data_IF_718072625240
#
_entry.id   IF_718072625240
#
_cell.length_a   1.000
_cell.length_b   1.000
_cell.length_c   1.000
_cell.angle_alpha   90.00
_cell.angle_beta   90.00
_cell.angle_gamma   90.00
#
_symmetry.space_group_name_H-M   'P 1'
#
loop_
_entity.id
_entity.type
_entity.pdbx_description
1 polymer ?
#
# COMPACT_ATOMS: atom_id res chain seq x y z
N UNK A 1 18.37 -2.71 29.83
CA UNK A 1 17.07 -3.61 29.50
C UNK A 1 15.76 -3.23 29.54
N UNK A 2 15.13 -1.85 29.60
CA UNK A 2 13.81 -1.29 29.24
C UNK A 2 13.97 -0.44 27.91
N UNK A 3 14.99 -0.78 27.64
CA UNK A 3 14.90 0.57 26.21
C UNK A 3 15.21 -1.14 25.01
N UNK A 4 15.82 -2.08 25.33
CA UNK A 4 15.80 -3.09 24.94
C UNK A 4 14.13 -3.78 24.34
N UNK A 5 13.93 -3.73 25.52
CA UNK A 5 12.25 -4.55 25.57
C UNK A 5 11.16 -3.38 25.00
N UNK A 6 11.64 -2.11 24.64
CA UNK A 6 10.73 -0.85 24.00
C UNK A 6 10.82 -0.93 22.69
N UNK A 7 12.28 -1.40 22.31
CA UNK A 7 12.63 -1.67 20.54
C UNK A 7 12.60 -2.78 19.93
N UNK A 8 11.92 -3.87 20.91
CA UNK A 8 11.95 -5.22 20.11
C UNK A 8 10.30 -5.33 19.11
N UNK A 9 11.02 -5.84 18.16
CA UNK A 9 10.15 -5.73 16.50
C UNK A 9 8.88 -6.82 17.35
N UNK A 10 7.43 -6.02 17.58
CA UNK A 10 6.28 -6.12 17.61
C UNK A 10 5.87 -6.97 16.45
N UNK A 11 5.31 -8.12 15.97
CA UNK A 11 4.59 -8.32 14.71
C UNK A 11 3.13 -7.50 14.98
N UNK A 12 3.11 -7.44 13.35
CA UNK A 12 1.57 -6.69 13.72
C UNK A 12 0.32 -7.99 13.96
N UNK A 13 -0.35 -7.44 14.43
CA UNK A 13 -1.42 -8.12 14.54
C UNK A 13 -2.79 -7.78 13.80
N UNK A 14 -3.77 -8.76 13.11
CA UNK A 14 -5.20 -8.34 12.53
C UNK A 14 -6.09 -7.95 13.43
N UNK A 15 -6.82 -6.82 13.01
CA UNK A 15 -7.65 -5.87 13.81
C UNK A 15 -8.80 -7.53 13.58
N UNK A 16 -9.21 -7.68 12.15
CA UNK A 16 -10.34 -8.24 12.15
C UNK A 16 -9.76 -10.37 11.57
N UNK A 17 -10.73 -10.95 11.63
CA UNK A 17 -10.36 -12.32 11.08
C UNK A 17 -10.58 -12.02 9.53
N UNK A 18 -9.38 -12.80 9.14
CA UNK A 18 -9.96 -13.00 7.24
C UNK A 18 -11.57 -13.53 7.08
N UNK A 19 -11.69 -13.18 5.65
CA UNK A 19 -13.01 -14.11 5.04
C UNK A 19 -12.48 -15.32 5.36
N UNK A 20 -13.76 -16.01 5.40
CA UNK A 20 -13.98 -17.54 5.79
C UNK A 20 -13.89 -18.21 4.48
N UNK A 21 -12.67 -19.39 3.95
CA UNK A 21 -12.65 -19.50 2.77
C UNK A 21 -14.16 -20.01 1.93
N UNK A 22 -15.00 -20.61 3.03
CA UNK A 22 -16.11 -21.47 2.54
C UNK A 22 -17.37 -20.37 2.07
N UNK A 23 -16.89 -19.22 2.31
CA UNK A 23 -17.94 -18.29 2.01
C UNK A 23 -17.60 -16.91 0.39
N UNK A 24 -16.25 -17.55 0.69
CA UNK A 24 -15.75 -16.66 -0.53
C UNK A 24 -14.77 -17.90 -1.43
N UNK A 25 -15.27 -18.87 -2.15
CA UNK A 25 -14.36 -19.89 -2.63
C UNK A 25 -13.93 -19.74 -3.64
N UNK A 26 -14.55 -18.73 -4.88
CA UNK A 26 -13.85 -18.49 -6.02
C UNK A 26 -12.78 -17.31 -5.94
N UNK A 27 -13.07 -16.70 -5.23
CA UNK A 27 -11.81 -15.52 -4.90
C UNK A 27 -10.75 -16.64 -4.23
N UNK A 28 -10.53 -17.13 -3.35
CA UNK A 28 -9.42 -18.04 -2.40
C UNK A 28 -8.88 -18.96 -3.86
N UNK A 29 -9.82 -20.02 -4.14
CA UNK A 29 -9.13 -20.03 -5.74
C UNK A 29 -8.35 -19.77 -7.00
N UNK A 30 -8.93 -18.58 -6.89
CA UNK A 30 -8.00 -17.66 -7.79
C UNK A 30 -6.71 -17.15 -7.40
N UNK A 31 -6.81 -16.56 -6.44
CA UNK A 31 -5.47 -16.42 -5.45
C UNK A 31 -4.51 -17.56 -5.00
N UNK A 32 -4.91 -18.90 -4.41
CA UNK A 32 -4.12 -20.42 -5.08
C UNK A 32 -3.72 -20.45 -6.43
N UNK A 33 -4.44 -20.09 -7.07
CA UNK A 33 -3.73 -20.47 -8.63
C UNK A 33 -3.05 -19.69 -9.18
N UNK A 34 -3.16 -18.31 -9.13
CA UNK A 34 -1.96 -17.30 -8.86
C UNK A 34 -0.60 -17.79 -8.24
N UNK A 35 -0.66 -17.98 -7.03
CA UNK A 35 0.11 -18.29 -6.40
C UNK A 35 0.76 -19.70 -6.70
N UNK A 36 0.28 -20.46 -7.42
CA UNK A 36 1.02 -21.85 -7.92
C UNK A 36 1.79 -21.19 -9.16
N UNK A 37 1.11 -20.27 -9.83
CA UNK A 37 1.48 -19.94 -11.64
C UNK A 37 2.97 -18.89 -10.65
N UNK A 38 3.12 -18.63 -9.57
CA UNK A 38 4.01 -17.78 -9.23
C UNK A 38 5.09 -18.92 -8.70
N UNK A 39 4.96 -19.84 -8.08
CA UNK A 39 5.58 -20.55 -7.35
C UNK A 39 5.78 -19.87 -6.06
N UNK A 40 4.98 -19.30 -5.45
CA UNK A 40 4.69 -18.60 -4.40
C UNK A 40 4.02 -19.64 -3.22
N UNK A 41 3.97 -19.69 -1.79
CA UNK A 41 3.27 -19.66 -0.86
C UNK A 41 2.09 -19.28 -0.95
N UNK A 42 0.79 -20.18 -0.43
CA UNK A 42 -0.79 -19.83 -0.26
C UNK A 42 -0.77 -18.45 0.63
N UNK A 43 -1.54 -18.13 0.55
CA UNK A 43 -2.18 -16.88 1.32
C UNK A 43 -3.14 -17.23 2.24
N UNK A 44 -2.86 -17.09 3.58
CA UNK A 44 -3.09 -17.58 5.09
C UNK A 44 -4.34 -16.79 4.58
N UNK A 45 -4.34 -15.33 4.51
CA UNK A 45 -6.06 -14.99 4.35
C UNK A 45 -6.33 -13.85 3.66
N UNK A 46 -7.27 -13.68 2.70
CA UNK A 46 -7.82 -12.32 2.38
C UNK A 46 -8.88 -11.18 3.16
N UNK A 47 -8.35 -10.07 3.33
CA UNK A 47 -9.00 -9.46 4.05
C UNK A 47 -9.76 -8.15 3.23
N UNK A 48 -10.69 -7.91 2.79
CA UNK A 48 -11.43 -6.75 2.22
C UNK A 48 -11.85 -5.59 2.73
N UNK A 49 -11.46 -4.44 2.60
CA UNK A 49 -11.47 -3.47 3.02
C UNK A 49 -12.06 -1.75 2.30
N UNK A 50 -11.78 -1.02 3.35
CA UNK A 50 -12.65 0.41 2.68
C UNK A 50 -12.08 1.25 1.49
N UNK A 51 -10.31 0.73 1.44
CA UNK A 51 -9.73 1.55 0.75
C UNK A 51 -9.83 1.23 -0.81
N UNK A 52 -8.74 2.54 -1.29
CA UNK A 52 -8.75 2.21 -3.24
C UNK A 52 -7.47 1.74 -2.95
N UNK A 53 -6.89 0.62 -2.49
CA UNK A 53 -5.88 0.00 -2.31
C UNK A 53 -5.79 -1.43 -2.65
N UNK A 54 -4.95 -1.71 -2.70
CA UNK A 54 -4.54 -3.61 -2.18
C UNK A 54 -3.11 -3.19 -1.02
N UNK A 55 -2.99 -4.21 -0.84
CA UNK A 55 -1.46 -4.55 0.21
C UNK A 55 -1.47 -6.26 0.43
N UNK A 56 -0.16 -6.75 0.50
CA UNK A 56 -0.01 -7.98 1.27
C UNK A 56 1.02 -7.46 2.02
N UNK A 57 1.14 -8.42 3.40
CA UNK A 57 1.30 -8.07 4.30
C UNK A 57 1.62 -9.40 4.97
N UNK A 58 2.31 -9.39 5.88
CA UNK A 58 3.07 -10.54 6.91
C UNK A 58 2.74 -10.01 8.39
N UNK A 59 1.78 -11.36 9.08
CA UNK A 59 1.63 -11.50 10.02
C UNK A 59 1.89 -12.11 11.07
N UNK A 60 2.19 -12.28 13.03
CA UNK A 60 2.97 -12.75 13.95
C UNK A 60 3.82 -13.26 13.75
N UNK A 61 4.48 -14.16 14.43
CA UNK A 61 5.56 -14.83 14.53
C UNK A 61 5.53 -15.53 13.41
N UNK A 62 4.34 -16.20 13.14
CA UNK A 62 4.53 -17.44 12.06
C UNK A 62 3.96 -16.56 10.39
N UNK A 63 4.71 -15.63 10.28
CA UNK A 63 4.63 -14.57 9.17
C UNK A 63 3.41 -15.25 8.19
N UNK A 64 2.11 -15.06 8.76
CA UNK A 64 1.27 -15.47 7.82
C UNK A 64 0.53 -14.46 6.83
N UNK A 65 1.20 -14.88 5.85
CA UNK A 65 0.36 -14.10 4.35
C UNK A 65 -1.01 -13.78 4.39
N UNK A 66 -1.00 -12.35 4.26
CA UNK A 66 -2.33 -11.75 4.18
C UNK A 66 -2.54 -10.79 3.00
N UNK A 67 -3.50 -11.14 2.16
CA UNK A 67 -3.74 -10.54 0.93
C UNK A 67 -4.67 -9.58 1.35
N UNK A 68 -5.00 -7.72 1.28
CA UNK A 68 -5.84 -7.28 1.72
C UNK A 68 -6.28 -6.46 0.27
N UNK A 69 -7.52 -6.11 0.09
CA UNK A 69 -8.21 -5.78 -1.60
C UNK A 69 -8.87 -4.45 -0.63
N UNK A 70 -8.59 -3.60 -1.65
CA UNK A 70 -9.64 -2.44 -1.67
C UNK A 70 -10.61 -3.05 -2.46
N UNK A 71 -12.43 -3.30 -1.72
CA UNK A 71 -13.88 -3.35 -2.40
C UNK A 71 -13.86 -2.31 -3.25
N UNK A 72 -13.28 -0.73 -3.12
CA UNK A 72 -13.63 0.43 -4.30
C UNK A 72 -12.87 -0.28 -5.42
N UNK A 73 -12.00 -0.62 -5.54
CA UNK A 73 -10.58 -1.13 -6.76
C UNK A 73 -11.27 -1.98 -7.41
N UNK A 74 -11.49 -3.29 -6.54
CA UNK A 74 -12.14 -4.39 -7.20
C UNK A 74 -13.15 -4.31 -8.18
N UNK A 75 -13.93 -3.12 -7.82
CA UNK A 75 -15.20 -2.94 -8.63
C UNK A 75 -14.81 -2.07 -10.10
N UNK A 76 -13.64 -1.76 -10.18
CA UNK A 76 -13.55 -0.70 -11.10
C UNK A 76 -12.46 -1.53 -12.37
N UNK A 77 -12.01 -2.63 -11.68
CA UNK A 77 -11.22 -3.68 -12.56
C UNK A 77 -11.76 -4.54 -13.45
N UNK A 78 -11.29 -4.90 -14.82
CA UNK A 78 -11.45 -6.07 -15.42
C UNK A 78 -11.23 -6.81 -14.85
N UNK A 79 -11.30 -8.33 -15.42
CA UNK A 79 -10.86 -9.88 -15.15
C UNK A 79 -9.38 -9.94 -15.68
N UNK A 80 -8.58 -9.41 -16.07
CA UNK A 80 -7.21 -9.37 -16.64
C UNK A 80 -6.50 -8.49 -15.53
N UNK A 81 -6.55 -7.29 -15.10
CA UNK A 81 -6.74 -6.59 -14.33
C UNK A 81 -6.48 -6.82 -12.68
N UNK A 82 -7.51 -7.60 -12.71
CA UNK A 82 -7.44 -7.91 -11.14
C UNK A 82 -6.79 -9.03 -11.09
N UNK A 83 -6.36 -10.17 -12.02
CA UNK A 83 -5.19 -11.37 -12.21
C UNK A 83 -4.02 -10.04 -12.21
N UNK A 84 -3.73 -9.22 -12.80
CA UNK A 84 -2.37 -8.15 -12.51
C UNK A 84 -1.97 -7.86 -11.03
N UNK A 85 -3.67 -7.32 -10.30
CA UNK A 85 -3.36 -6.73 -9.42
C UNK A 85 -3.66 -8.04 -8.37
N UNK A 86 -3.85 -8.77 -7.94
CA UNK A 86 -3.25 -10.34 -6.97
C UNK A 86 -1.87 -11.05 -7.45
N UNK A 87 -1.82 -10.70 -8.99
CA UNK A 87 0.04 -11.24 -8.96
C UNK A 87 0.74 -10.45 -8.89
N UNK A 88 0.39 -9.06 -8.41
CA UNK A 88 1.48 -7.46 -8.25
C UNK A 88 1.57 -7.61 -6.85
N UNK A 89 0.61 -8.37 -5.81
CA UNK A 89 0.41 -8.20 -4.63
C UNK A 89 1.52 -9.64 -4.11
N UNK A 90 1.01 -10.56 -4.27
CA UNK A 90 1.88 -11.99 -4.36
C UNK A 90 3.04 -11.82 -4.42
N UNK A 91 3.50 -11.30 -5.56
CA UNK A 91 4.67 -11.23 -6.12
C UNK A 91 5.84 -10.50 -5.12
N UNK A 92 5.31 -8.89 -4.00
CA UNK A 92 6.09 -9.12 -2.83
C UNK A 92 6.48 -10.09 -1.73
N UNK A 93 5.74 -10.82 -1.49
CA UNK A 93 5.61 -12.21 -0.93
C UNK A 93 7.32 -12.67 -1.47
N UNK A 94 7.09 -12.77 -2.96
CA UNK A 94 8.54 -13.60 -3.30
C UNK A 94 9.88 -13.35 -3.17
N UNK A 95 9.60 -11.41 -3.52
CA UNK A 95 10.87 -11.01 -3.39
C UNK A 95 11.80 -10.79 -2.03
N UNK A 96 11.16 -11.43 -0.67
CA UNK A 96 11.73 -11.13 0.41
C UNK A 96 11.47 -10.04 1.02
N UNK A 97 11.04 -8.58 0.63
CA UNK A 97 10.82 -7.53 1.27
C UNK A 97 9.78 -7.37 2.81
N UNK A 98 8.90 -8.07 2.76
CA UNK A 98 7.56 -8.00 3.71
C UNK A 98 8.92 -8.86 5.34
N UNK A 99 9.80 -10.04 5.41
CA UNK A 99 10.60 -10.23 5.97
C UNK A 99 11.77 -8.88 6.58
N UNK A 100 12.31 -8.39 5.68
CA UNK A 100 12.73 -7.59 5.69
C UNK A 100 12.44 -6.44 6.32
N UNK A 101 11.16 -6.05 6.06
CA UNK A 101 10.28 -4.67 6.76
C UNK A 101 10.06 -4.49 8.06
N UNK A 102 9.85 -6.07 8.77
CA UNK A 102 10.13 -5.94 10.01
C UNK A 102 11.40 -5.80 10.79
N UNK A 103 12.49 -5.89 10.25
CA UNK A 103 13.69 -5.77 10.81
C UNK A 103 13.79 -3.96 11.00
N UNK A 104 14.37 -3.60 9.47
CA UNK A 104 14.19 -2.16 8.81
C UNK A 104 13.36 -1.49 9.42
N UNK A 105 11.99 -1.83 9.66
CA UNK A 105 10.74 -0.62 10.51
C UNK A 105 11.30 -0.86 12.01
N UNK A 106 11.55 -2.06 12.58
CA UNK A 106 12.00 -1.49 13.87
C UNK A 106 13.61 -1.28 14.39
N UNK A 107 14.72 -0.84 13.03
CA UNK A 107 15.95 -0.28 13.35
C UNK A 107 15.25 1.29 13.02
N UNK A 108 14.86 1.43 12.21
CA UNK A 108 13.61 2.86 11.94
C UNK A 108 13.35 3.52 13.38
N UNK A 109 12.24 2.88 13.74
CA UNK A 109 12.04 2.95 15.10
C UNK A 109 12.79 3.15 16.44
N UNK A 110 13.53 2.55 16.22
CA UNK A 110 14.39 2.51 17.18
C UNK A 110 15.46 4.29 16.78
N UNK A 111 16.26 4.18 15.60
CA UNK A 111 17.06 5.42 15.30
C UNK A 111 16.11 6.53 15.35
N UNK A 112 14.58 6.64 15.46
CA UNK A 112 14.18 7.50 15.47
C UNK A 112 13.58 8.07 17.23
N UNK A 113 13.93 6.97 17.61
CA UNK A 113 13.94 6.73 19.13
C UNK A 113 14.84 7.62 20.09
N UNK A 114 16.03 7.50 19.01
CA UNK A 114 16.91 7.40 19.74
C UNK A 114 17.64 9.10 19.43
N UNK A 115 17.39 9.42 18.09
CA UNK A 115 17.82 10.65 17.64
C UNK A 115 16.46 12.02 18.52
N UNK A 116 15.28 11.03 18.64
CA UNK A 116 14.17 12.24 19.44
C UNK A 116 15.15 12.63 20.74
N UNK A 117 15.13 11.68 21.33
CA UNK A 117 15.91 11.76 23.40
C UNK A 117 17.25 12.23 22.88
N UNK A 118 18.12 12.04 22.08
CA UNK A 118 19.67 12.78 21.82
C UNK A 118 19.41 13.71 21.24
N UNK A 119 18.26 14.60 20.93
CA UNK A 119 18.61 16.07 20.16
C UNK A 119 17.98 17.19 21.42
N UNK A 120 19.22 18.25 21.20
CA UNK A 120 18.68 19.11 22.51
C UNK A 120 17.80 20.19 22.40
N UNK A 121 16.73 20.36 22.97
CA UNK A 121 15.66 21.13 22.97
C UNK A 121 16.56 22.43 22.65
N UNK A 122 17.07 22.94 23.33
CA UNK A 122 17.86 24.11 23.11
C UNK A 122 19.66 23.87 23.38
N UNK A 123 20.35 24.60 22.91
CA UNK A 123 21.73 24.48 23.11
C UNK A 123 22.55 24.95 24.51
N UNK A 124 21.66 26.38 24.90
CA UNK A 124 22.11 27.60 25.72
C UNK A 124 20.61 27.26 26.32
N UNK A 125 20.63 27.41 27.48
CA UNK A 125 20.02 27.27 28.55
C UNK A 125 20.00 28.34 29.61
N UNK A 126 18.96 29.49 29.52
CA UNK A 126 19.37 31.24 30.48
C UNK A 126 19.24 30.47 31.98
N UNK A 127 18.53 30.00 32.01
CA UNK A 127 18.23 29.37 33.31
C UNK A 127 19.08 28.63 34.48
N UNK A 128 20.17 28.22 33.87
CA UNK A 128 21.60 27.62 35.09
C UNK A 128 22.73 28.26 34.78
N UNK A 129 22.53 29.34 35.52
CA UNK A 129 23.95 30.50 36.10
C UNK A 129 25.14 29.56 36.53
N UNK A 130 24.64 28.62 36.99
CA UNK A 130 26.08 27.61 37.70
C UNK A 130 26.16 26.43 36.90
N UNK A 131 26.87 25.96 36.65
CA UNK A 131 27.03 25.16 35.17
C UNK A 131 27.28 24.86 33.83
N UNK A 132 26.60 26.41 33.53
CA UNK A 132 26.34 26.67 32.26
C UNK A 132 27.39 26.02 30.96
N UNK A 133 28.20 26.31 31.37
CA UNK A 133 29.72 26.03 30.76
C UNK A 133 29.68 24.18 30.05
N UNK A 134 29.66 23.51 31.22
CA UNK A 134 29.57 21.91 31.28
C UNK A 134 28.42 21.54 30.72
N UNK A 135 27.24 22.25 30.73
CA UNK A 135 26.12 21.98 30.05
C UNK A 135 26.22 22.36 28.36
N UNK A 136 27.15 23.25 28.15
CA UNK A 136 27.36 23.74 26.28
C UNK A 136 27.64 22.80 25.89
N UNK A 137 28.72 22.15 26.79
CA UNK A 137 29.68 20.99 26.32
C UNK A 137 28.90 19.65 26.00
N UNK A 138 27.91 19.20 26.93
CA UNK A 138 27.21 18.48 26.77
C UNK A 138 26.01 18.20 25.72
N UNK A 139 25.58 19.59 25.55
CA UNK A 139 24.50 19.08 24.45
C UNK A 139 25.24 19.84 23.22
N UNK A 140 26.30 20.02 23.37
CA UNK A 140 27.33 20.09 21.85
C UNK A 140 28.01 18.18 21.37
N UNK A 141 27.88 17.54 22.14
CA UNK A 141 28.27 16.45 22.07
C UNK A 141 26.79 15.28 22.09
N UNK A 142 25.77 16.26 22.65
CA UNK A 142 24.30 15.59 22.14
C UNK A 142 23.59 15.89 21.03
N UNK A 143 24.06 16.87 20.64
CA UNK A 143 23.72 17.54 18.96
C UNK A 143 24.90 16.82 18.35
N UNK A 144 25.87 16.49 18.30
CA UNK A 144 26.55 15.34 17.21
C UNK A 144 26.59 14.08 16.90
N UNK A 145 25.98 13.59 18.43
CA UNK A 145 25.11 12.64 18.63
C UNK A 145 23.68 12.32 17.67
N UNK A 146 23.19 13.03 18.07
CA UNK A 146 21.74 13.03 16.87
C UNK A 146 22.08 13.67 15.90
N UNK A 147 22.98 14.26 15.67
CA UNK A 147 23.44 14.47 14.26
C UNK A 147 23.82 12.80 13.24
N UNK A 148 24.68 12.37 13.77
CA UNK A 148 25.34 11.17 13.28
C UNK A 148 23.82 10.05 13.44
N UNK A 149 23.16 10.29 14.24
CA UNK A 149 21.62 8.86 13.97
C UNK A 149 20.43 9.73 13.10
N UNK A 150 20.79 10.89 13.10
CA UNK A 150 19.85 11.39 12.13
C UNK A 150 20.57 11.38 10.20
N UNK A 151 21.61 11.96 10.72
CA UNK A 151 22.15 10.65 9.04
C UNK A 151 22.33 9.18 9.10
N UNK A 152 22.47 8.20 10.04
CA UNK A 152 21.94 6.66 9.96
C UNK A 152 20.67 6.32 9.94
N UNK A 153 19.72 7.08 10.32
CA UNK A 153 18.18 7.26 9.68
C UNK A 153 17.75 8.15 8.33
N UNK A 154 18.58 8.64 8.19
CA UNK A 154 17.98 9.36 6.54
C UNK A 154 18.59 7.94 5.32
N UNK A 155 19.99 7.88 6.11
CA UNK A 155 20.66 6.70 4.84
C UNK A 155 19.58 5.57 5.01
N UNK A 156 19.45 4.99 5.92
CA UNK A 156 18.91 3.62 6.07
C UNK A 156 17.43 3.91 5.06
N UNK A 157 16.92 5.06 5.73
CA UNK A 157 15.39 5.37 5.31
C UNK A 157 15.47 5.39 3.41
N UNK A 158 16.62 6.07 3.29
CA UNK A 158 17.10 6.54 1.64
C UNK A 158 17.24 5.20 0.94
N UNK A 159 17.98 4.01 1.51
CA UNK A 159 18.36 2.38 1.00
C UNK A 159 17.08 1.65 1.08
N UNK A 160 16.44 1.95 1.82
CA UNK A 160 15.02 0.41 2.21
C UNK A 160 13.67 1.53 0.98
N UNK A 161 13.49 3.28 0.43
CA UNK A 161 13.64 3.41 -0.46
C UNK A 161 13.68 2.75 -1.66
N UNK A 162 14.79 2.44 -2.01
CA UNK A 162 15.64 2.17 -3.03
C UNK A 162 14.97 0.79 -2.99
N UNK A 163 15.40 -0.33 -2.20
CA UNK A 163 14.96 -1.26 -1.95
C UNK A 163 13.56 -1.46 -2.73
N UNK A 164 12.24 -0.53 -2.06
CA UNK A 164 11.24 -0.58 -2.47
C UNK A 164 10.59 -0.60 -3.73
N UNK A 165 11.86 0.66 -4.55
CA UNK A 165 11.45 0.80 -5.83
C UNK A 165 11.54 -0.08 -6.66
N UNK A 166 12.54 -1.01 -6.05
CA UNK A 166 13.24 -2.42 -7.05
C UNK A 166 11.81 -3.71 -6.67
N UNK A 167 11.58 -3.65 -5.69
CA UNK A 167 10.39 -4.60 -5.34
C UNK A 167 8.81 -3.99 -6.64
N UNK A 168 8.48 -3.08 -6.40
CA UNK A 168 7.93 -2.61 -7.09
C UNK A 168 8.36 -3.15 -9.13
N UNK A 169 9.35 -2.99 -9.34
CA UNK A 169 9.56 -3.46 -11.01
C UNK A 169 9.59 -5.19 -10.52
N UNK A 170 10.44 -5.66 -9.70
CA UNK A 170 9.86 -6.80 -9.64
C UNK A 170 8.58 -7.46 -9.72
N UNK A 171 7.36 -6.57 -8.58
CA UNK A 171 6.71 -7.30 -8.74
C UNK A 171 5.29 -6.50 -10.13
N UNK A 172 6.02 -5.83 -10.64
CA UNK A 172 5.46 -5.39 -12.06
C UNK A 172 5.45 -6.60 -13.16
N UNK A 173 6.90 -6.51 -13.09
CA UNK A 173 7.32 -7.89 -14.34
C UNK A 173 6.73 -9.16 -13.76
N UNK A 174 6.59 -9.73 -12.54
CA UNK A 174 5.40 -11.24 -12.10
C UNK A 174 4.44 -10.77 -12.79
N UNK A 175 3.48 -9.94 -12.31
CA UNK A 175 2.13 -9.28 -13.07
C UNK A 175 1.89 -9.37 -14.26
N UNK A 176 3.26 -8.52 -15.06
CA UNK A 176 2.76 -8.30 -16.50
C UNK A 176 3.13 -10.18 -16.72
N UNK A 177 4.06 -10.88 -16.89
CA UNK A 177 4.42 -12.33 -17.17
C UNK A 177 2.85 -13.14 -16.49
N UNK A 178 2.34 -13.17 -15.81
CA UNK A 178 1.20 -13.76 -15.51
C UNK A 178 -0.33 -13.14 -16.42
N UNK A 179 -0.46 -11.95 -16.23
CA UNK A 179 -1.82 -11.02 -16.33
C UNK A 179 -1.55 -10.53 -18.03
N UNK A 180 -0.25 -10.26 -18.51
CA UNK A 180 -0.09 -9.90 -19.73
C UNK A 180 0.94 -8.20 -19.42
N UNK A 181 0.95 -7.02 -20.26
CA UNK A 181 1.31 -6.33 -20.02
C UNK A 181 0.77 -4.95 -20.27
N UNK A 182 -0.81 -5.45 -20.88
CA UNK A 182 -1.60 -4.62 -21.45
C UNK A 182 -2.47 -4.33 -19.45
N UNK A 183 -2.90 -5.58 -19.30
CA UNK A 183 -3.51 -5.69 -17.78
C UNK A 183 -3.06 -4.90 -16.86
N UNK A 184 -1.59 -4.75 -16.23
CA UNK A 184 -0.75 -4.10 -15.39
C UNK A 184 -0.66 -2.89 -16.22
N UNK A 185 -0.51 -2.55 -17.15
CA UNK A 185 -0.70 -0.86 -17.80
C UNK A 185 -1.77 -0.26 -17.40
N UNK A 186 -3.25 -0.94 -17.96
CA UNK A 186 -4.25 -0.46 -17.67
C UNK A 186 -4.56 -0.54 -15.81
N UNK A 187 -4.09 -1.60 -14.93
CA UNK A 187 -4.22 -1.31 -13.71
C UNK A 187 -3.46 -0.12 -13.14
N UNK A 188 -2.56 0.28 -13.43
CA UNK A 188 -1.37 1.15 -12.95
C UNK A 188 -2.49 2.75 -13.31
N UNK A 189 -2.66 2.64 -14.68
CA UNK A 189 -3.74 3.54 -14.88
C UNK A 189 -4.64 3.88 -13.96
N UNK A 190 -5.41 3.03 -13.33
CA UNK A 190 -6.42 2.82 -12.36
C UNK A 190 -6.71 3.02 -11.10
N UNK A 191 -5.14 2.61 -10.47
CA UNK A 191 -4.25 2.79 -9.69
C UNK A 191 -4.84 4.29 -9.19
N UNK A 192 -4.66 5.08 -9.81
CA UNK A 192 -4.27 7.07 -9.59
C UNK A 192 -5.86 7.07 -9.39
N UNK A 193 -6.83 6.61 -9.85
CA UNK A 193 -8.37 7.31 -9.79
C UNK A 193 -8.76 7.81 -8.36
N UNK A 194 -8.01 7.55 -7.02
CA UNK A 194 -7.82 8.04 -6.40
C UNK A 194 -8.68 9.26 -5.91
N UNK A 195 -7.87 10.35 -6.31
CA UNK A 195 -8.77 11.92 -6.17
C UNK A 195 -10.61 11.70 -6.85
N UNK A 196 -10.75 10.73 -7.56
CA UNK A 196 -12.22 10.51 -8.05
C UNK A 196 -12.86 9.93 -7.21
N UNK A 197 -12.11 8.74 -6.90
CA UNK A 197 -13.04 8.03 -5.24
C UNK A 197 -13.23 8.98 -4.16
N UNK A 198 -12.37 9.72 -3.71
CA UNK A 198 -12.49 10.85 -2.97
C UNK A 198 -13.54 11.50 -3.37
N UNK A 199 -13.60 12.84 -4.48
CA UNK A 199 -14.70 13.32 -5.23
C UNK A 199 -16.26 12.43 -4.89
N UNK A 200 -16.16 11.14 -5.25
CA UNK A 200 -17.32 10.16 -5.34
C UNK A 200 -17.99 9.91 -3.78
N UNK A 201 -16.97 10.14 -2.99
CA UNK A 201 -17.49 9.70 -1.97
C UNK A 201 -17.91 11.31 -1.02
N UNK A 202 -17.82 12.54 -1.54
CA UNK A 202 -17.86 13.72 -1.27
C UNK A 202 -19.65 14.54 -1.97
N UNK A 203 -19.17 14.14 -3.14
CA UNK A 203 -20.62 13.61 -3.69
C UNK A 203 -21.68 12.79 -3.38
N UNK A 204 -21.68 11.51 -2.61
CA UNK A 204 -22.64 10.90 -2.46
C UNK A 204 -22.84 11.34 -1.07
N UNK A 205 -22.23 11.58 -0.06
CA UNK A 205 -22.55 11.97 1.29
C UNK A 205 -22.72 13.78 1.02
N UNK A 206 -22.81 14.77 -0.06
CA UNK A 206 -23.73 15.92 0.16
C UNK A 206 -25.10 15.76 -0.85
N UNK A 207 -25.02 14.98 -1.61
CA UNK A 207 -26.46 14.28 -2.36
C UNK A 207 -27.37 13.65 -1.67
N UNK A 208 -26.75 12.91 -0.18
CA UNK A 208 -27.26 11.88 0.70
C UNK A 208 -28.10 11.13 0.01
N UNK A 209 -27.42 10.28 -1.29
CA UNK A 209 -27.87 9.46 -1.77
C UNK A 209 -27.05 7.97 -1.29
N UNK A 210 -27.36 7.22 0.14
CA UNK A 210 -26.70 6.13 0.76
C UNK A 210 -27.19 5.25 0.04
N UNK A 211 -26.36 3.80 0.04
CA UNK A 211 -26.86 3.00 -0.76
C UNK A 211 -26.18 2.90 -2.38
N UNK A 212 -26.10 3.95 -3.04
CA UNK A 212 -25.39 3.96 -4.70
C UNK A 212 -23.97 4.53 -4.14
N UNK A 213 -23.13 4.28 -3.28
CA UNK A 213 -21.64 4.71 -3.52
C UNK A 213 -20.87 3.93 -4.92
N UNK A 214 -20.96 2.71 -4.60
CA UNK A 214 -20.41 1.70 -6.14
C UNK A 214 -20.62 2.00 -7.33
N UNK A 215 -22.51 1.67 -7.78
CA UNK A 215 -22.72 2.66 -8.38
C UNK A 215 -22.36 3.68 -9.25
N UNK A 216 -22.42 4.73 -8.22
CA UNK A 216 -22.22 6.13 -8.88
C UNK A 216 -20.45 6.19 -8.92
N UNK A 217 -19.69 5.69 -8.32
CA UNK A 217 -18.14 5.42 -8.50
C UNK A 217 -17.87 4.60 -9.87
N UNK A 218 -18.29 3.48 -9.99
CA UNK A 218 -18.10 2.78 -11.37
C UNK A 218 -18.64 3.61 -12.57
N UNK A 219 -20.07 3.90 -12.34
CA UNK A 219 -20.49 4.91 -13.44
C UNK A 219 -19.29 6.30 -14.24
N UNK A 220 -19.54 6.81 -12.93
CA UNK A 220 -17.99 7.60 -13.04
C UNK A 220 -16.32 7.30 -13.70
N UNK A 221 -15.85 6.16 -13.64
CA UNK A 221 -15.13 5.60 -14.14
C UNK A 221 -15.34 4.90 -15.46
N UNK A 222 -16.22 4.51 -15.56
CA UNK A 222 -16.84 4.75 -16.84
C UNK A 222 -16.93 5.91 -17.92
N UNK A 223 -17.29 6.79 -17.43
CA UNK A 223 -17.77 7.80 -18.48
C UNK A 223 -16.45 9.15 -18.18
N UNK A 224 -15.27 8.28 -17.68
CA UNK A 224 -14.36 9.69 -17.87
C UNK A 224 -13.85 10.15 -19.55
N UNK A 225 -13.94 11.18 -19.72
CA UNK A 225 -13.48 11.83 -21.20
C UNK A 225 -11.58 10.96 -20.96
N UNK A 226 -11.59 10.57 -22.34
CA UNK A 226 -10.41 10.11 -22.70
C UNK A 226 -9.47 11.05 -22.65
N UNK A 227 -9.72 12.37 -22.76
CA UNK A 227 -9.00 13.37 -22.45
C UNK A 227 -7.89 13.66 -21.18
N UNK A 228 -9.34 13.04 -19.93
CA UNK A 228 -8.87 13.39 -18.79
C UNK A 228 -7.88 12.10 -18.44
N UNK A 229 -7.74 10.97 -18.85
CA UNK A 229 -7.09 9.83 -18.38
C UNK A 229 -6.27 9.95 -19.14
N UNK A 230 -5.94 11.07 -20.72
CA UNK A 230 -4.14 11.52 -20.51
C UNK A 230 -4.12 12.70 -19.78
N UNK A 231 -4.70 13.17 -19.49
CA UNK A 231 -4.25 14.44 -18.29
C UNK A 231 -3.90 13.84 -17.15
N UNK A 232 -4.10 12.89 -16.54
CA UNK A 232 -3.70 11.66 -15.24
C UNK A 232 -2.54 11.51 -15.65
N UNK A 233 -2.48 10.62 -16.80
CA UNK A 233 -1.30 10.03 -17.29
C UNK A 233 0.08 10.81 -17.21
N UNK A 234 -0.44 11.86 -17.82
CA UNK A 234 0.89 13.11 -18.20
C UNK A 234 0.93 13.72 -16.31
N UNK A 235 -0.01 13.46 -15.72
CA UNK A 235 0.45 14.64 -14.20
C UNK A 235 1.29 13.35 -13.84
N UNK A 236 0.96 11.85 -13.43
CA UNK A 236 1.88 10.98 -13.15
C UNK A 236 3.21 10.80 -14.14
N UNK A 237 3.30 11.16 -15.32
CA UNK A 237 5.34 11.10 -15.90
C UNK A 237 5.56 12.05 -15.58
N UNK A 238 5.10 12.89 -14.83
CA UNK A 238 5.31 14.34 -14.19
C UNK A 238 5.88 14.38 -12.58
N UNK A 239 4.97 13.35 -12.34
CA UNK A 239 5.13 13.76 -10.51
C UNK A 239 6.62 12.55 -10.32
N UNK A 240 7.52 13.22 -10.10
CA UNK A 240 8.60 12.64 -9.49
C UNK A 240 8.44 12.54 -7.70
N UNK A 241 7.56 12.38 -7.76
CA UNK A 241 7.26 12.33 -6.10
C UNK A 241 8.00 11.41 -5.52
N UNK A 242 9.33 11.54 -5.44
CA UNK A 242 10.37 10.49 -4.44
C UNK A 242 10.06 10.24 -3.20
N UNK A 243 8.82 10.90 -2.80
CA UNK A 243 7.89 10.36 -1.56
C UNK A 243 6.79 9.92 -1.02
N UNK A 244 6.10 9.08 -2.11
CA UNK A 244 5.05 8.08 -2.18
C UNK A 244 5.13 6.73 -1.45
N UNK A 245 4.52 6.67 -0.19
CA UNK A 245 4.89 5.89 0.80
C UNK A 245 4.64 4.47 0.61
N UNK A 246 3.30 3.92 -0.54
CA UNK A 246 2.71 3.07 -0.80
C UNK A 246 3.51 2.53 -2.12
N UNK A 247 3.05 3.40 -3.49
CA UNK A 247 3.72 3.05 -4.80
C UNK A 247 3.86 4.11 -5.34
N UNK A 248 5.02 4.18 -5.65
CA UNK A 248 6.21 5.41 -6.03
C UNK A 248 6.15 5.40 -7.49
N UNK A 249 6.74 6.29 -7.93
CA UNK A 249 6.08 6.87 -9.37
C UNK A 249 5.64 5.85 -10.86
N UNK A 250 5.15 6.28 -10.94
CA UNK A 250 4.29 5.25 -12.38
C UNK A 250 4.97 5.45 -13.51
N UNK A 251 5.92 6.56 -14.10
CA UNK A 251 6.25 6.85 -15.44
C UNK A 251 7.07 5.57 -15.55
N UNK A 252 8.39 5.47 -14.65
CA UNK A 252 9.33 4.96 -14.84
C UNK A 252 9.00 2.94 -14.77
N UNK A 253 8.10 3.07 -13.66
CA UNK A 253 7.67 1.50 -13.82
C UNK A 253 6.73 1.02 -15.52
N UNK A 254 6.09 2.29 -15.91
CA UNK A 254 5.21 2.18 -17.05
C UNK A 254 6.61 1.80 -18.64
N UNK A 255 7.59 2.50 -18.19
CA UNK A 255 8.13 2.26 -19.28
C UNK A 255 8.68 0.93 -19.05
N UNK A 256 9.49 0.67 -17.93
CA UNK A 256 10.22 -0.70 -17.81
C UNK A 256 9.06 -1.58 -18.46
N UNK A 257 8.10 -1.59 -18.09
CA UNK A 257 7.12 -2.70 -18.57
C UNK A 257 6.30 -2.66 -19.85
N UNK A 258 6.80 -1.81 -20.53
CA UNK A 258 6.83 -1.47 -22.10
C UNK A 258 7.97 -1.97 -22.47
N UNK A 259 9.30 -1.66 -22.16
CA UNK A 259 10.46 -2.66 -22.10
C UNK A 259 10.48 -4.17 -21.73
N UNK A 260 9.39 -4.94 -21.52
CA UNK A 260 9.43 -6.47 -21.02
C UNK A 260 8.97 -6.83 -22.22
N UNK A 261 9.67 -8.03 -23.18
CA UNK A 261 9.57 -8.94 -24.15
C UNK A 261 8.04 -9.85 -23.65
N UNK A 262 6.75 -9.57 -22.69
CA UNK A 262 6.05 -10.31 -22.79
C UNK A 262 4.88 -10.22 -23.22
N UNK A 263 4.26 -10.63 -24.21
CA UNK A 263 3.14 -10.19 -24.97
C UNK A 263 2.24 -10.92 -24.47
N UNK A 264 2.25 -12.28 -24.75
CA UNK A 264 1.17 -13.69 -23.48
C UNK A 264 0.86 -13.79 -22.07
N UNK A 265 -0.42 -13.28 -21.32
CA UNK A 265 -0.42 -13.98 -19.78
C UNK A 265 -0.26 -15.15 -19.96
N UNK A 266 0.27 -15.59 -18.70
CA UNK A 266 0.85 -17.23 -18.71
C UNK A 266 -0.23 -17.37 -17.58
N UNK A 267 -1.39 -16.75 -17.21
CA UNK A 267 -2.52 -16.82 -16.37
C UNK A 267 -3.83 -15.98 -16.88
N UNK A 268 -4.81 -16.80 -17.54
CA UNK A 268 -6.06 -16.54 -18.10
C UNK A 268 -7.09 -17.20 -17.04
N UNK A 269 -7.87 -15.99 -16.50
CA UNK A 269 -9.45 -16.42 -16.35
C UNK A 269 -10.74 -16.50 -17.00
N UNK A 270 -11.60 -17.11 -16.69
CA UNK A 270 -12.88 -17.51 -17.35
C UNK A 270 -13.80 -16.26 -16.86
N UNK A 271 -14.66 -15.48 -17.77
CA UNK A 271 -15.34 -14.28 -17.41
C UNK A 271 -16.45 -15.25 -16.91
N UNK A 272 -16.75 -16.29 -16.87
CA UNK A 272 -18.06 -16.95 -15.49
C UNK A 272 -17.07 -17.02 -14.70
N UNK A 273 -16.26 -17.31 -14.03
CA UNK A 273 -15.21 -17.05 -12.50
C UNK A 273 -14.88 -15.86 -12.80
N UNK A 274 -14.87 -15.09 -13.12
CA UNK A 274 -14.53 -13.50 -13.05
C UNK A 274 -16.35 -12.97 -11.81
N UNK A 275 -17.08 -13.40 -12.79
CA UNK A 275 -18.80 -13.09 -12.11
C UNK A 275 -19.00 -13.58 -10.93
N UNK A 276 -18.43 -14.65 -10.68
CA UNK A 276 -18.73 -15.32 -9.50
C UNK A 276 -17.60 -14.45 -8.28
N UNK A 277 -16.22 -14.20 -8.46
CA UNK A 277 -15.63 -13.50 -7.54
C UNK A 277 -16.66 -12.04 -6.99
N UNK A 278 -16.87 -11.59 -8.41
CA UNK A 278 -17.71 -10.06 -8.19
C UNK A 278 -18.64 -10.61 -7.40
N UNK A 279 -19.69 -11.44 -7.94
CA UNK A 279 -21.00 -12.16 -6.62
C UNK A 279 -20.18 -11.98 -5.22
N UNK A 280 -19.72 -12.89 -5.19
CA UNK A 280 -18.83 -13.01 -3.73
C UNK A 280 -18.57 -11.58 -3.29
N UNK A 281 -17.73 -10.91 -4.19
CA UNK A 281 -17.82 -9.56 -3.40
C UNK A 281 -18.88 -8.35 -2.91
N UNK A 282 -20.00 -8.63 -3.94
CA UNK A 282 -21.36 -7.55 -3.68
C UNK A 282 -22.06 -8.21 -2.56
N UNK A 283 -21.40 -9.14 -1.61
CA UNK A 283 -22.31 -9.56 -0.63
C UNK A 283 -21.61 -8.17 0.49
N UNK A 284 -20.47 -7.74 0.25
CA UNK A 284 -19.80 -6.82 1.23
C UNK A 284 -20.04 -5.25 0.98
N UNK A 285 -20.90 -4.92 -0.12
CA UNK A 285 -21.14 -3.48 -0.93
C UNK A 285 -22.23 -2.43 0.55
N UNK A 286 -22.77 -3.24 1.00
CA UNK A 286 -23.98 -2.02 2.12
C UNK A 286 -22.59 -2.04 3.59
N UNK A 287 -21.92 -3.03 3.89
CA UNK A 287 -20.74 -2.98 5.11
C UNK A 287 -19.94 -1.97 4.64
N UNK A 288 -19.32 -2.10 3.15
CA UNK A 288 -18.10 -1.37 3.21
C UNK A 288 -18.90 0.14 3.07
N UNK A 289 -19.71 0.40 2.40
CA UNK A 289 -20.02 1.32 1.61
C UNK A 289 -20.50 2.60 2.92
N UNK A 290 -20.92 1.84 3.84
CA UNK A 290 -21.28 2.29 5.40
C UNK A 290 -19.97 3.12 5.78
N UNK A 291 -18.99 2.15 5.63
CA UNK A 291 -17.43 2.65 6.62
C UNK A 291 -16.72 3.19 5.90
N UNK A 292 -16.92 3.73 4.51
CA UNK A 292 -16.21 4.17 4.03
C UNK A 292 -16.87 5.77 4.21
N UNK A 293 -18.13 5.89 3.76
CA UNK A 293 -18.96 6.99 4.56
C UNK A 293 -18.45 7.49 5.62
N UNK A 294 -18.20 6.72 6.86
CA UNK A 294 -18.70 7.06 7.83
C UNK A 294 -17.26 7.36 8.24
N UNK A 295 -16.04 6.62 8.02
CA UNK A 295 -14.81 7.06 7.99
C UNK A 295 -14.31 8.45 7.32
N UNK A 296 -14.66 8.48 6.38
CA UNK A 296 -14.68 9.82 5.21
C UNK A 296 -15.21 11.21 6.52
N UNK A 297 -16.37 10.93 6.68
CA UNK A 297 -17.34 11.83 7.68
C UNK A 297 -16.43 12.49 9.35
N UNK A 298 -15.59 11.03 9.73
CA UNK A 298 -14.70 11.26 11.12
C UNK A 298 -13.66 12.05 10.31
N UNK A 299 -12.68 11.63 9.46
CA UNK A 299 -11.70 12.41 9.02
C UNK A 299 -11.50 14.10 8.69
N UNK A 300 -12.93 14.27 7.71
CA UNK A 300 -13.29 15.79 7.33
C UNK A 300 -13.85 16.69 6.96
N UNK A 301 -15.16 15.89 8.00
CA UNK A 301 -16.61 17.07 8.14
C UNK A 301 -16.35 17.28 9.72
N UNK A 302 -15.24 16.66 10.55
CA UNK A 302 -15.61 17.44 11.74
C UNK A 302 -14.94 19.03 11.89
N UNK A 303 -14.88 19.89 11.17
CA UNK A 303 -15.13 21.24 11.30
C UNK A 303 -16.39 22.07 10.59
#
# INVERSE_FOLDING_TARGET
MVIAWITRPKPNKLPHPPLAREHYPNLYKMTDEISSVLNADKVYGIIIDEKFNASFTQIGWKQKKILRLGLPLLFVLNKDELVALISHEIAHGITGDLNRGLWVGSAINTLSSWFQITNPDKIFDTQYRSGAFFMIFANIILLLVSKILYLLLYLLCHLNWRDSQRAEYLADQFAAKTAGKAAILSLLNKLHLQNLFEFTILKVINTKREGHFFEDFVEQVLTIPGKELERIKRTELLDNSFLDATHPPTGNRITYINSLDLDQPEHIIKNETYQLIMKEMTKLHGSIEKSILEDYKLKYLQY
#
